data_IF_395654346648
#
_entry.id   IF_395654346648
#
_cell.length_a   1.000
_cell.length_b   1.000
_cell.length_c   1.000
_cell.angle_alpha   90.00
_cell.angle_beta   90.00
_cell.angle_gamma   90.00
#
_symmetry.space_group_name_H-M   'P 1'
#
loop_
_entity.id
_entity.type
_entity.pdbx_description
1 polymer ?
#
# COMPACT_ATOMS: atom_id res chain seq x y z
N UNK A 1 -16.24 -44.25 13.23
CA UNK A 1 -15.63 -42.66 13.06
C UNK A 1 -14.53 -42.38 12.86
N UNK A 2 -14.34 -41.43 11.68
CA UNK A 2 -13.17 -41.35 11.16
C UNK A 2 -13.14 -40.06 11.61
N UNK A 3 -11.79 -40.24 12.27
CA UNK A 3 -10.91 -39.30 13.07
C UNK A 3 -10.16 -38.16 11.89
N UNK A 4 -10.92 -37.67 11.84
CA UNK A 4 -10.59 -36.41 10.71
C UNK A 4 -9.41 -35.46 11.57
N UNK A 5 -8.75 -35.59 11.43
CA UNK A 5 -7.58 -34.61 12.02
C UNK A 5 -6.78 -33.69 10.76
N UNK A 6 -7.68 -33.35 10.15
CA UNK A 6 -7.13 -32.48 9.52
C UNK A 6 -6.01 -31.52 10.08
N UNK A 7 -4.96 -31.89 10.22
CA UNK A 7 -3.54 -30.99 10.70
C UNK A 7 -3.60 -29.70 9.84
N UNK A 8 -4.40 -28.35 10.35
CA UNK A 8 -4.39 -27.39 9.95
C UNK A 8 -2.75 -26.50 9.71
N UNK A 9 -2.62 -26.74 8.22
CA UNK A 9 -0.62 -26.62 8.12
C UNK A 9 -0.83 -25.19 8.45
N UNK A 10 -0.48 -24.80 9.80
CA UNK A 10 -0.67 -23.53 10.31
C UNK A 10 0.64 -22.76 9.70
N UNK A 11 0.84 -21.80 9.60
CA UNK A 11 2.10 -20.65 9.79
C UNK A 11 2.18 -19.98 10.54
N UNK A 12 2.92 -20.66 11.71
CA UNK A 12 3.28 -19.94 13.35
C UNK A 12 1.84 -19.84 13.86
N UNK A 13 1.08 -21.14 13.72
CA UNK A 13 0.15 -20.89 14.44
C UNK A 13 -1.39 -20.49 14.24
N UNK A 14 -1.19 -19.65 12.98
CA UNK A 14 -2.11 -18.59 12.47
C UNK A 14 -2.98 -19.26 10.80
N UNK A 15 -4.00 -18.88 10.33
CA UNK A 15 -4.75 -19.49 9.08
C UNK A 15 -4.18 -19.02 8.10
N UNK A 16 -3.58 -19.83 6.93
CA UNK A 16 -3.12 -19.82 5.78
C UNK A 16 -3.48 -18.27 4.97
N UNK A 17 -4.15 -17.88 4.91
CA UNK A 17 -4.66 -16.76 4.18
C UNK A 17 -3.86 -15.52 4.76
N UNK A 18 -3.93 -15.36 6.10
CA UNK A 18 -2.93 -14.25 6.37
C UNK A 18 -1.69 -14.54 6.00
N UNK A 19 -1.16 -15.26 6.04
CA UNK A 19 0.58 -15.51 5.17
C UNK A 19 0.28 -14.78 3.87
N UNK A 20 -0.52 -15.13 2.77
CA UNK A 20 -0.80 -14.61 1.64
C UNK A 20 -0.64 -12.66 2.00
N UNK A 21 -1.91 -12.48 2.70
CA UNK A 21 -2.22 -10.59 2.94
C UNK A 21 -0.97 -10.70 3.52
N UNK A 22 -0.32 -10.85 4.39
CA UNK A 22 1.24 -10.43 4.88
C UNK A 22 1.87 -10.56 3.21
N UNK A 23 2.25 -11.11 2.44
CA UNK A 23 3.12 -10.85 1.83
C UNK A 23 2.89 -9.93 0.36
N UNK A 24 1.53 -10.08 0.47
CA UNK A 24 1.07 -8.71 -0.26
C UNK A 24 1.67 -6.91 -0.02
N UNK A 25 0.48 -7.14 1.32
CA UNK A 25 1.34 -5.84 2.18
C UNK A 25 2.69 -5.74 2.07
N UNK A 26 3.67 -6.55 2.31
CA UNK A 26 4.62 -6.66 2.42
C UNK A 26 5.39 -6.27 1.21
N UNK A 27 5.14 -6.47 -0.16
CA UNK A 27 5.58 -6.29 -1.15
C UNK A 27 4.87 -4.87 -1.63
N UNK A 28 3.46 -4.19 -1.45
CA UNK A 28 2.92 -3.30 -1.64
C UNK A 28 4.27 -1.94 -0.88
N UNK A 29 4.57 -2.04 0.51
CA UNK A 29 5.27 -1.34 1.09
C UNK A 29 6.57 -1.45 0.93
N UNK A 30 7.02 -2.28 0.23
CA UNK A 30 8.46 -2.26 -0.30
C UNK A 30 8.40 -1.77 -1.40
N UNK A 31 7.62 -1.85 -2.50
CA UNK A 31 7.42 -1.08 -3.90
C UNK A 31 7.21 0.28 -3.23
N UNK A 32 6.45 0.86 -2.51
CA UNK A 32 5.96 2.06 -2.24
C UNK A 32 7.24 2.80 -1.65
N UNK A 33 7.67 2.37 -0.62
CA UNK A 33 9.13 3.02 -0.33
C UNK A 33 10.58 2.84 -0.92
N UNK A 34 10.41 2.13 -2.23
CA UNK A 34 11.17 1.80 -3.07
C UNK A 34 11.04 2.56 -3.95
N UNK A 35 10.14 3.17 -4.46
CA UNK A 35 10.04 4.56 -5.60
C UNK A 35 10.38 5.56 -4.48
N UNK A 36 9.55 5.68 -3.64
CA UNK A 36 10.35 7.43 -2.81
C UNK A 36 11.65 7.32 -2.89
N UNK A 37 12.23 6.29 -2.19
CA UNK A 37 13.50 6.09 -1.79
C UNK A 37 14.54 6.29 -3.34
N UNK A 38 14.42 5.83 -4.38
CA UNK A 38 15.00 6.08 -6.07
C UNK A 38 14.41 7.27 -6.39
N UNK A 39 13.26 7.96 -6.19
CA UNK A 39 12.79 9.07 -7.09
C UNK A 39 13.18 10.36 -5.96
N UNK A 40 13.69 10.47 -4.86
CA UNK A 40 14.06 11.59 -4.67
C UNK A 40 15.82 11.53 -5.27
N UNK A 41 16.50 10.81 -5.38
CA UNK A 41 17.27 10.54 -5.74
C UNK A 41 17.81 10.90 -7.33
N UNK A 42 16.75 10.74 -7.66
CA UNK A 42 17.16 10.16 -9.13
C UNK A 42 16.64 12.18 -9.98
N UNK A 43 15.96 12.47 -9.29
CA UNK A 43 15.56 14.27 -9.29
C UNK A 43 16.53 15.11 -8.84
N UNK A 44 17.47 14.37 -8.04
CA UNK A 44 18.30 15.81 -7.37
C UNK A 44 19.94 15.38 -7.74
N UNK A 45 20.02 13.77 -8.49
CA UNK A 45 20.80 13.94 -9.06
C UNK A 45 21.59 14.71 -10.21
N UNK A 46 22.55 14.84 -10.19
CA UNK A 46 23.38 15.73 -11.48
C UNK A 46 23.52 15.08 -12.67
N UNK A 47 23.00 15.97 -13.50
CA UNK A 47 23.08 15.61 -14.87
C UNK A 47 24.40 15.15 -15.35
N UNK A 48 25.73 15.63 -14.69
CA UNK A 48 26.41 15.78 -15.03
C UNK A 48 27.60 14.37 -14.57
N UNK A 49 27.19 13.47 -13.85
CA UNK A 49 27.53 11.90 -13.01
C UNK A 49 27.26 11.31 -14.43
N UNK A 50 28.07 10.35 -13.80
CA UNK A 50 27.86 8.46 -14.80
C UNK A 50 26.35 8.37 -14.55
N UNK A 51 25.84 8.76 -13.54
CA UNK A 51 24.28 8.13 -13.11
C UNK A 51 23.82 9.56 -13.36
N UNK A 52 23.26 9.87 -14.82
CA UNK A 52 22.92 10.93 -14.77
C UNK A 52 21.44 11.07 -14.59
N UNK A 53 20.64 12.27 -13.77
CA UNK A 53 19.45 11.87 -13.02
C UNK A 53 19.14 13.83 -13.69
N UNK A 54 17.88 14.18 -13.03
CA UNK A 54 17.35 15.24 -13.86
C UNK A 54 17.69 16.50 -13.67
N UNK A 55 18.85 16.67 -12.40
CA UNK A 55 19.28 18.08 -12.18
C UNK A 55 19.00 19.05 -11.94
N UNK A 56 17.50 19.09 -10.94
CA UNK A 56 16.41 19.74 -10.50
C UNK A 56 17.59 20.68 -9.65
N UNK A 57 16.87 21.82 -9.02
CA UNK A 57 17.48 22.59 -7.76
C UNK A 57 17.03 21.68 -6.68
N UNK A 58 18.22 21.64 -5.52
CA UNK A 58 17.23 20.82 -4.38
C UNK A 58 16.04 20.89 -3.72
N UNK A 59 15.55 22.03 -3.97
CA UNK A 59 14.23 22.96 -3.56
C UNK A 59 13.24 22.49 -4.25
N UNK A 60 13.20 22.23 -5.44
CA UNK A 60 12.60 22.05 -6.58
C UNK A 60 12.16 20.43 -6.61
N UNK A 61 13.00 19.65 -6.63
CA UNK A 61 13.26 17.97 -5.93
C UNK A 61 12.14 17.78 -5.21
N UNK A 62 12.42 18.54 -3.90
CA UNK A 62 11.80 18.07 -2.69
C UNK A 62 10.73 18.47 -2.30
N UNK A 63 10.18 19.79 -3.35
CA UNK A 63 8.87 20.10 -3.34
C UNK A 63 8.00 18.81 -4.70
N UNK A 64 8.55 18.60 -5.11
CA UNK A 64 7.45 17.68 -6.16
C UNK A 64 7.40 16.30 -5.15
N UNK A 65 7.94 15.94 -4.50
CA UNK A 65 8.39 14.69 -3.45
C UNK A 65 7.18 14.79 -2.54
N UNK A 66 7.30 16.13 -1.93
CA UNK A 66 6.34 16.58 -0.74
C UNK A 66 5.09 16.85 -1.47
N UNK A 67 4.50 17.10 -2.71
CA UNK A 67 3.67 17.22 -3.67
C UNK A 67 2.87 15.45 -3.85
N UNK A 68 3.86 14.51 -4.54
CA UNK A 68 3.57 13.73 -4.71
C UNK A 68 3.13 12.75 -3.55
N UNK A 69 4.20 12.56 -2.50
CA UNK A 69 3.44 12.27 -1.09
C UNK A 69 2.13 12.29 -0.38
N UNK A 70 1.36 13.94 -0.66
CA UNK A 70 0.11 14.37 -0.52
C UNK A 70 -0.77 13.52 -1.65
N UNK A 71 -0.90 13.61 -2.34
CA UNK A 71 -1.14 13.41 -3.62
C UNK A 71 -1.59 11.94 -3.29
N UNK A 72 -0.94 10.96 -3.31
CA UNK A 72 -1.02 9.42 -2.83
C UNK A 72 -1.78 9.12 -2.04
N UNK A 73 -1.20 10.07 -0.58
CA UNK A 73 -1.68 9.76 0.90
C UNK A 73 -3.36 9.90 0.69
N UNK A 74 -3.87 10.89 0.05
CA UNK A 74 -5.39 11.29 -0.38
C UNK A 74 -5.89 10.33 -1.33
N UNK A 75 -5.37 9.75 -1.80
CA UNK A 75 -5.83 9.11 -3.06
C UNK A 75 -5.86 7.56 -2.69
N UNK A 76 -5.14 7.14 -1.26
CA UNK A 76 -5.01 6.33 -0.37
C UNK A 76 -6.38 6.04 0.83
N UNK A 77 -6.51 7.59 1.18
CA UNK A 77 -7.90 7.33 2.04
C UNK A 77 -9.31 6.97 1.15
N UNK A 78 -8.98 7.31 -0.14
CA UNK A 78 -10.02 7.51 -0.83
C UNK A 78 -10.58 5.84 -0.72
N UNK A 79 -9.57 5.44 -1.19
CA UNK A 79 -9.96 3.91 -2.06
C UNK A 79 -10.03 2.91 -0.57
N UNK A 80 -9.70 2.86 0.37
CA UNK A 80 -9.73 2.33 1.42
C UNK A 80 -10.36 2.82 2.51
N UNK A 81 -10.73 3.97 2.59
CA UNK A 81 -11.52 4.77 4.16
C UNK A 81 -12.83 5.40 3.38
N UNK A 82 -13.75 5.19 2.17
CA UNK A 82 -14.30 6.31 1.77
C UNK A 82 -15.10 5.31 1.08
N UNK A 83 -14.90 4.79 0.14
CA UNK A 83 -15.93 4.05 -0.88
C UNK A 83 -16.41 3.08 -0.42
N UNK A 84 -15.38 1.75 0.21
CA UNK A 84 -16.00 0.64 0.24
C UNK A 84 -16.54 0.09 1.84
N UNK A 85 -15.99 1.39 2.71
CA UNK A 85 -16.79 1.43 3.72
C UNK A 85 -18.25 2.02 3.76
N UNK A 86 -18.16 3.11 2.90
CA UNK A 86 -19.43 3.92 2.50
C UNK A 86 -20.38 2.24 2.17
N UNK A 87 -19.88 1.98 1.38
CA UNK A 87 -20.38 0.47 0.20
C UNK A 87 -20.94 -0.45 1.57
N UNK A 88 -20.11 -1.27 2.50
CA UNK A 88 -20.64 -1.92 3.12
C UNK A 88 -21.40 -1.18 4.37
N UNK A 89 -21.47 -0.33 5.03
CA UNK A 89 -22.55 0.60 5.81
C UNK A 89 -23.55 0.93 4.82
N UNK A 90 -23.61 0.99 3.75
CA UNK A 90 -25.31 1.09 2.87
C UNK A 90 -25.61 -0.17 2.91
N UNK A 91 -25.08 -1.35 2.61
CA UNK A 91 -25.53 -3.09 2.86
C UNK A 91 -25.72 -3.41 3.70
N UNK A 92 -24.69 -3.02 4.96
CA UNK A 92 -25.37 -3.19 6.41
C UNK A 92 -26.75 -2.41 7.19
N UNK A 93 -26.97 -1.72 6.62
CA UNK A 93 -27.80 -0.50 6.36
C UNK A 93 -29.53 -1.70 5.87
N UNK A 94 -29.57 -2.19 4.62
CA UNK A 94 -30.16 -2.54 3.77
C UNK A 94 -30.68 -3.86 4.57
N UNK A 95 -29.82 -4.22 5.02
CA UNK A 95 -30.02 -5.71 6.45
C UNK A 95 -31.24 -5.71 7.80
N UNK A 96 -31.14 -4.27 7.80
CA UNK A 96 -31.90 -3.60 8.93
C UNK A 96 -33.46 -3.66 8.72
N UNK A 97 -33.73 -3.37 7.74
CA UNK A 97 -34.78 -2.76 6.91
C UNK A 97 -35.89 -4.47 6.59
N UNK A 98 -35.11 -5.35 6.75
CA UNK A 98 -36.05 -6.43 6.74
C UNK A 98 -36.83 -7.41 7.73
N UNK A 99 -36.52 -6.05 8.71
CA UNK A 99 -36.83 -6.90 10.11
C UNK A 99 -38.17 -5.68 10.21
#
# INVERSE_FOLDING_TARGET
MQNLNKTEKTFFGQPRGLLTLFQTEFWERFSYYGMRAILVYYLYALTTADNAGLGLPKAQAMAIVSIYGALLSIFQQLLEGGLLTACWALRAQSSLVEF
#
